data_IF_542011055997
#
_entry.id   IF_542011055997
#
_cell.length_a   1.000
_cell.length_b   1.000
_cell.length_c   1.000
_cell.angle_alpha   90.00
_cell.angle_beta   90.00
_cell.angle_gamma   90.00
#
_symmetry.space_group_name_H-M   'P 1'
#
loop_
_entity.id
_entity.type
_entity.pdbx_description
1 polymer ?
#
# COMPACT_ATOMS: atom_id res chain seq x y z
N UNK A 1 -22.69 -30.79 47.03
CA UNK A 1 -23.83 -31.34 45.81
C UNK A 1 -24.91 -30.78 45.54
N UNK A 2 -24.33 -29.70 43.93
CA UNK A 2 -23.42 -29.97 43.33
C UNK A 2 -23.79 -27.78 42.58
N UNK A 3 -22.52 -28.05 42.41
CA UNK A 3 -22.52 -26.87 41.47
C UNK A 3 -22.96 -26.93 39.96
N UNK A 4 -23.34 -25.75 39.57
CA UNK A 4 -23.58 -25.66 38.05
C UNK A 4 -24.45 -24.17 38.05
N UNK A 5 -24.24 -23.35 37.33
CA UNK A 5 -24.09 -23.23 35.44
C UNK A 5 -23.47 -21.96 35.31
N UNK A 6 -22.69 -21.32 34.24
CA UNK A 6 -22.60 -21.56 33.21
C UNK A 6 -22.93 -19.65 32.88
N UNK A 7 -21.58 -19.29 32.59
CA UNK A 7 -21.72 -18.13 30.79
C UNK A 7 -22.50 -17.40 30.55
N UNK A 8 -21.99 -15.83 30.62
CA UNK A 8 -22.42 -15.47 28.82
C UNK A 8 -22.04 -14.32 28.84
N UNK A 9 -20.91 -14.26 27.88
CA UNK A 9 -20.40 -12.85 26.70
C UNK A 9 -21.39 -12.10 26.94
N UNK A 10 -21.14 -10.76 27.24
CA UNK A 10 -21.36 -9.75 25.94
C UNK A 10 -20.53 -8.93 25.92
N UNK A 11 -19.30 -8.92 25.11
CA UNK A 11 -18.41 -8.44 24.46
C UNK A 11 -18.98 -6.66 23.97
N UNK A 12 -19.26 -5.60 25.26
CA UNK A 12 -19.77 -4.80 24.58
C UNK A 12 -18.81 -3.96 23.65
N UNK A 13 -18.89 -4.18 22.40
CA UNK A 13 -18.01 -3.49 21.55
C UNK A 13 -18.28 -2.06 21.46
N UNK A 14 -16.83 -1.23 22.53
CA UNK A 14 -16.27 0.11 22.59
C UNK A 14 -15.91 0.57 21.50
N UNK A 15 -16.82 1.65 20.76
CA UNK A 15 -16.58 2.30 19.99
C UNK A 15 -15.94 3.39 19.89
N UNK A 16 -14.83 3.13 19.87
CA UNK A 16 -13.46 4.58 20.09
C UNK A 16 -13.62 4.85 18.48
N UNK A 17 -14.05 6.26 18.76
CA UNK A 17 -13.95 7.41 17.80
C UNK A 17 -12.24 7.61 18.23
N UNK A 18 -11.89 7.57 16.84
CA UNK A 18 -10.36 7.39 16.84
C UNK A 18 -9.99 9.12 16.30
N UNK A 19 -9.30 9.95 16.90
CA UNK A 19 -9.18 11.25 15.75
C UNK A 19 -8.60 10.94 14.76
N UNK A 20 -9.06 11.37 13.79
CA UNK A 20 -8.74 10.84 12.22
C UNK A 20 -7.48 12.37 11.84
N UNK A 21 -5.75 11.66 12.54
CA UNK A 21 -4.37 12.35 12.15
C UNK A 21 -4.82 12.46 11.02
N UNK A 22 -4.62 13.73 10.61
CA UNK A 22 -4.17 14.48 9.03
C UNK A 22 -2.97 13.59 8.75
N UNK A 23 -2.73 12.92 8.28
CA UNK A 23 -1.51 12.46 7.66
C UNK A 23 -0.80 13.19 6.99
N UNK A 24 0.44 14.11 8.19
CA UNK A 24 0.96 14.87 6.87
C UNK A 24 1.68 14.24 5.80
N UNK A 25 1.07 14.74 4.79
CA UNK A 25 1.13 13.87 3.42
C UNK A 25 2.66 14.23 3.21
N UNK A 26 3.69 13.47 3.64
CA UNK A 26 4.92 12.84 3.04
C UNK A 26 4.90 12.96 1.34
N UNK A 27 5.19 13.81 0.94
CA UNK A 27 5.41 13.97 -0.51
C UNK A 27 6.75 13.16 -0.67
N UNK A 28 6.41 11.36 -1.22
CA UNK A 28 7.36 10.84 -1.39
C UNK A 28 8.11 10.58 -2.68
N UNK A 29 9.17 11.36 -3.05
CA UNK A 29 9.84 10.70 -4.34
C UNK A 29 10.55 9.67 -4.72
N UNK A 30 10.80 10.00 -6.11
CA UNK A 30 10.68 7.82 -6.64
C UNK A 30 12.32 7.68 -6.09
N UNK A 31 12.02 6.29 -5.04
CA UNK A 31 13.27 5.77 -4.54
C UNK A 31 14.04 5.18 -5.66
N UNK A 32 15.22 5.73 -6.13
CA UNK A 32 16.05 4.80 -6.73
C UNK A 32 16.13 3.31 -6.20
N UNK A 33 16.31 3.37 -4.74
CA UNK A 33 16.52 1.74 -4.11
C UNK A 33 15.45 0.96 -4.75
N UNK A 34 14.12 1.27 -5.03
CA UNK A 34 13.17 0.71 -5.16
C UNK A 34 13.60 -0.12 -6.96
N UNK A 35 14.35 0.73 -7.89
CA UNK A 35 15.05 -0.03 -9.54
C UNK A 35 15.80 -1.33 -8.29
N UNK A 36 16.78 -0.89 -7.55
CA UNK A 36 17.43 -1.99 -7.19
C UNK A 36 16.81 -3.54 -6.10
N UNK A 37 15.82 -3.24 -5.70
CA UNK A 37 15.12 -4.31 -5.43
C UNK A 37 14.34 -4.98 -6.41
N UNK A 38 14.73 -6.15 -6.45
CA UNK A 38 14.15 -7.36 -7.82
C UNK A 38 13.01 -7.26 -8.06
N UNK A 39 12.46 -7.53 -7.02
CA UNK A 39 10.57 -7.68 -7.14
C UNK A 39 9.97 -6.63 -7.95
N UNK A 40 10.43 -5.16 -8.04
CA UNK A 40 10.26 -4.24 -8.47
C UNK A 40 11.21 -3.61 -9.59
N UNK A 41 12.78 -3.78 -9.52
CA UNK A 41 13.33 -3.73 -10.61
C UNK A 41 13.25 -3.98 -12.14
N UNK A 42 12.49 -5.04 -12.12
CA UNK A 42 12.12 -6.29 -13.33
C UNK A 42 11.06 -5.36 -14.58
N UNK A 43 9.91 -4.40 -13.86
CA UNK A 43 9.32 -3.68 -14.67
C UNK A 43 9.25 -2.25 -13.79
N UNK A 44 10.04 -1.76 -12.88
CA UNK A 44 9.85 -0.62 -12.34
C UNK A 44 11.05 -0.04 -13.28
N UNK A 45 10.73 1.07 -13.99
CA UNK A 45 11.46 2.06 -14.49
C UNK A 45 11.26 3.53 -14.00
N UNK A 46 12.04 4.43 -13.45
CA UNK A 46 12.26 5.98 -13.28
C UNK A 46 11.74 6.81 -14.51
N UNK A 47 10.38 7.92 -14.31
CA UNK A 47 10.22 8.48 -15.15
C UNK A 47 11.27 9.75 -15.52
N UNK A 48 11.87 9.64 -16.88
CA UNK A 48 12.40 11.11 -17.09
C UNK A 48 11.77 12.20 -17.31
N UNK A 49 12.23 13.31 -15.95
CA UNK A 49 11.82 14.50 -15.82
C UNK A 49 10.61 14.41 -14.99
N UNK A 50 9.91 13.55 -14.04
CA UNK A 50 9.53 13.20 -13.37
C UNK A 50 9.91 12.32 -12.05
N UNK A 51 10.31 12.70 -10.90
CA UNK A 51 10.63 11.87 -9.91
C UNK A 51 9.16 11.69 -8.97
N UNK A 52 8.15 11.93 -9.05
CA UNK A 52 7.17 11.72 -8.87
C UNK A 52 6.40 10.34 -9.22
N UNK A 53 6.93 10.23 -10.32
CA UNK A 53 6.26 9.07 -10.86
C UNK A 53 7.38 7.85 -11.37
N UNK A 54 7.04 6.76 -11.21
CA UNK A 54 7.38 5.50 -11.54
C UNK A 54 6.88 4.94 -13.08
N UNK A 55 7.66 4.59 -14.07
CA UNK A 55 6.75 4.04 -15.24
C UNK A 55 6.97 2.10 -14.60
N UNK A 56 5.98 1.79 -15.04
CA UNK A 56 5.81 0.70 -15.36
C UNK A 56 6.44 0.03 -16.73
N UNK A 57 7.29 -0.52 -16.88
CA UNK A 57 7.26 -1.45 -18.36
C UNK A 57 6.57 -2.43 -18.88
N UNK A 58 5.65 -3.66 -18.06
CA UNK A 58 5.25 -4.52 -18.30
C UNK A 58 3.48 -3.46 -18.80
N UNK A 59 3.13 -3.05 -17.79
CA UNK A 59 1.90 -2.52 -18.32
C UNK A 59 1.71 -0.84 -19.13
N UNK A 60 3.42 -0.47 -19.40
CA UNK A 60 3.44 0.54 -20.00
C UNK A 60 2.11 1.84 -19.65
N UNK A 61 2.37 1.77 -18.31
CA UNK A 61 1.83 3.22 -17.53
C UNK A 61 1.99 3.46 -16.76
N UNK A 62 2.06 4.96 -15.94
CA UNK A 62 2.80 5.66 -15.15
C UNK A 62 2.20 5.52 -13.74
N UNK A 63 3.01 5.84 -12.88
CA UNK A 63 2.47 5.15 -11.18
C UNK A 63 2.73 6.28 -10.30
N UNK A 64 1.75 6.82 -9.81
CA UNK A 64 1.95 8.06 -9.12
C UNK A 64 2.68 7.68 -7.79
N UNK A 65 3.85 8.00 -7.32
CA UNK A 65 4.48 7.44 -6.27
C UNK A 65 4.53 8.94 -5.17
N UNK A 66 3.95 9.33 -5.69
CA UNK A 66 3.95 11.30 -4.98
C UNK A 66 3.58 10.68 -3.30
N UNK A 67 2.68 10.52 -3.67
CA UNK A 67 1.53 10.19 -1.87
C UNK A 67 1.71 9.13 -1.23
N UNK A 68 1.83 7.41 -1.75
CA UNK A 68 2.08 6.35 -1.51
C UNK A 68 2.85 5.59 -1.55
N UNK A 69 4.30 6.42 -2.53
CA UNK A 69 5.55 5.46 -2.62
C UNK A 69 5.82 4.36 -3.36
N UNK A 70 5.96 3.29 -2.46
CA UNK A 70 6.26 1.75 -2.41
C UNK A 70 4.74 1.21 -2.37
N UNK A 71 3.97 2.24 -1.70
CA UNK A 71 2.32 1.19 -1.85
C UNK A 71 1.67 1.64 -3.29
N UNK A 72 1.51 2.50 -3.47
CA UNK A 72 1.26 2.75 -5.35
C UNK A 72 2.07 1.65 -6.08
N UNK A 73 3.43 1.31 -5.51
CA UNK A 73 3.75 0.08 -6.85
C UNK A 73 3.46 -1.03 -6.35
N UNK A 74 3.12 -1.66 -5.09
CA UNK A 74 2.34 -3.04 -4.40
C UNK A 74 0.85 -2.93 -4.66
N UNK A 75 0.67 -1.88 -4.77
CA UNK A 75 -0.94 -2.20 -5.52
C UNK A 75 -0.92 -2.49 -6.89
N UNK A 76 0.02 -1.40 -7.10
CA UNK A 76 -0.17 -1.39 -9.08
C UNK A 76 0.11 -3.31 -9.57
N UNK A 77 1.46 -3.49 -8.78
CA UNK A 77 1.56 -5.12 -9.03
C UNK A 77 0.15 -5.98 -9.05
N UNK A 78 -0.66 -5.83 -7.86
CA UNK A 78 -2.06 -6.14 -7.92
C UNK A 78 -2.74 -6.08 -8.70
N UNK A 79 -2.74 -5.26 -9.31
CA UNK A 79 -3.77 -4.65 -10.03
C UNK A 79 -4.11 -5.48 -11.52
N UNK A 80 -4.76 -6.24 -12.06
CA UNK A 80 -5.35 -7.25 -12.88
C UNK A 80 -4.56 -6.87 -14.36
N UNK A 81 -4.23 -5.54 -14.56
CA UNK A 81 -3.48 -5.49 -15.81
C UNK A 81 -2.46 -5.45 -15.73
N UNK A 82 -1.39 -5.65 -14.45
CA UNK A 82 0.18 -6.10 -14.15
C UNK A 82 -0.26 -7.67 -13.85
N UNK A 83 -1.31 -8.04 -13.55
CA UNK A 83 -1.24 -10.02 -13.27
C UNK A 83 -1.88 -10.42 -14.26
N UNK A 84 -2.16 -10.36 -15.38
CA UNK A 84 -2.87 -10.46 -16.65
C UNK A 84 -1.31 -10.28 -17.86
N UNK A 85 -0.10 -10.14 -17.67
CA UNK A 85 0.66 -9.51 -18.52
C UNK A 85 2.14 -10.28 -17.94
#
# INVERSE_FOLDING_TARGET
MGGETEDEDDSVSTKTDRPVKKKMKCSTYFNNDWMKNDNYSTWLKQTPGDPLYATCSVCSVKILVKHEGKTALDDHAKTKKHQSR
#
